data_IF_281291807054
#
_entry.id   IF_281291807054
#
_cell.length_a   1.000
_cell.length_b   1.000
_cell.length_c   1.000
_cell.angle_alpha   90.00
_cell.angle_beta   90.00
_cell.angle_gamma   90.00
#
_symmetry.space_group_name_H-M   'P 1'
#
loop_
_entity.id
_entity.type
_entity.pdbx_description
1 polymer ?
#
# COMPACT_ATOMS: atom_id res chain seq x y z
N UNK A 1 19.19 -7.13 -22.30
CA UNK A 1 17.94 -6.08 -21.63
C UNK A 1 19.53 -5.24 -21.78
N UNK A 2 19.13 -3.95 -22.37
CA UNK A 2 20.10 -3.09 -22.80
C UNK A 2 20.06 -1.79 -21.78
N UNK A 3 19.17 -1.50 -20.84
CA UNK A 3 18.81 -0.90 -20.28
C UNK A 3 19.15 -0.43 -18.85
N UNK A 4 19.47 -1.86 -18.22
CA UNK A 4 19.67 -2.31 -16.98
C UNK A 4 21.33 -2.39 -16.95
N UNK A 5 22.15 -0.92 -18.00
CA UNK A 5 23.48 -0.83 -17.89
C UNK A 5 24.11 0.15 -17.08
N UNK A 6 23.02 1.21 -16.24
CA UNK A 6 23.94 2.23 -15.42
C UNK A 6 23.43 1.65 -13.59
N UNK A 7 24.36 2.23 -13.64
CA UNK A 7 24.40 2.18 -11.96
C UNK A 7 23.20 2.54 -11.04
N UNK A 8 22.46 3.83 -11.72
CA UNK A 8 21.19 4.16 -10.94
C UNK A 8 20.09 3.54 -11.19
N UNK A 9 19.92 2.82 -12.38
CA UNK A 9 18.90 1.47 -13.15
C UNK A 9 18.87 0.60 -12.26
N UNK A 10 20.18 -0.20 -12.32
CA UNK A 10 20.70 -1.10 -11.57
C UNK A 10 19.92 -1.16 -9.80
N UNK A 11 20.85 -0.24 -8.96
CA UNK A 11 20.43 -0.11 -7.63
C UNK A 11 18.76 0.22 -7.68
N UNK A 12 18.08 1.34 -8.43
CA UNK A 12 16.73 0.80 -8.44
C UNK A 12 16.07 -0.14 -8.68
N UNK A 13 16.62 -0.88 -9.65
CA UNK A 13 15.63 -2.07 -9.63
C UNK A 13 15.71 -3.30 -8.97
N UNK A 14 16.86 -3.23 -8.18
CA UNK A 14 17.53 -4.24 -6.94
C UNK A 14 16.38 -3.92 -5.89
N UNK A 15 16.22 -2.38 -5.43
CA UNK A 15 15.39 -2.11 -4.30
C UNK A 15 13.74 -2.15 -5.23
N UNK A 16 13.42 -2.31 -5.89
CA UNK A 16 12.11 -2.57 -6.97
C UNK A 16 11.93 -3.69 -6.43
N UNK A 17 12.41 -4.49 -7.30
CA UNK A 17 12.60 -6.35 -6.82
C UNK A 17 12.44 -7.15 -5.66
N UNK A 18 13.53 -6.42 -4.79
CA UNK A 18 13.41 -6.87 -3.07
C UNK A 18 11.88 -6.21 -2.44
N UNK A 19 11.38 -5.13 -2.89
CA UNK A 19 10.21 -5.06 -2.43
C UNK A 19 9.00 -5.76 -3.08
N UNK A 20 8.85 -6.21 -4.30
CA UNK A 20 7.89 -7.07 -5.45
C UNK A 20 7.87 -8.31 -4.63
N UNK A 21 9.14 -8.78 -4.14
CA UNK A 21 9.76 -10.15 -3.13
C UNK A 21 8.93 -9.67 -2.03
N UNK A 22 8.74 -8.98 -1.08
CA UNK A 22 8.63 -8.59 0.15
C UNK A 22 7.01 -8.48 -0.20
N UNK A 23 6.38 -7.71 -0.91
CA UNK A 23 4.56 -7.90 -1.06
C UNK A 23 4.27 -9.34 -1.30
N UNK A 24 4.71 -10.29 -2.54
CA UNK A 24 4.71 -11.36 -3.09
C UNK A 24 4.62 -12.13 -1.51
N UNK A 25 5.66 -12.51 -0.75
CA UNK A 25 5.67 -13.12 0.12
C UNK A 25 4.71 -12.99 1.47
N UNK A 26 4.31 -11.09 1.72
CA UNK A 26 3.15 -10.76 2.46
C UNK A 26 1.68 -11.70 1.78
N UNK A 27 1.50 -11.38 0.71
CA UNK A 27 0.37 -12.00 0.38
C UNK A 27 0.17 -13.31 0.55
N UNK A 28 1.29 -14.08 -0.36
CA UNK A 28 1.19 -15.57 0.17
C UNK A 28 1.45 -16.20 1.65
N UNK A 29 2.12 -15.24 2.65
CA UNK A 29 1.95 -15.70 3.59
C UNK A 29 0.16 -15.37 4.79
N UNK A 30 -0.01 -14.70 4.21
CA UNK A 30 -1.88 -13.93 4.22
C UNK A 30 -2.45 -14.82 3.54
N UNK A 31 -2.62 -15.31 2.52
CA UNK A 31 -3.85 -16.52 2.19
C UNK A 31 -2.98 -18.00 2.26
N UNK A 32 -1.94 -18.21 3.23
CA UNK A 32 -1.92 -19.39 3.94
C UNK A 32 -2.31 -19.73 5.09
N UNK A 33 -2.21 -18.38 6.02
CA UNK A 33 -2.01 -18.03 6.76
C UNK A 33 -4.23 -18.15 7.44
N UNK A 34 -4.68 -17.89 6.16
CA UNK A 34 -6.41 -18.37 6.28
C UNK A 34 -6.96 -18.79 4.98
N UNK A 35 -6.09 -19.93 4.82
CA UNK A 35 -6.87 -20.66 3.51
C UNK A 35 -8.26 -21.07 3.73
N UNK A 36 -9.11 -21.08 4.98
CA UNK A 36 -10.15 -21.12 4.70
C UNK A 36 -11.29 -19.88 4.93
N UNK A 37 -11.19 -19.04 4.97
CA UNK A 37 -11.91 -17.86 4.61
C UNK A 37 -11.59 -17.51 3.02
N UNK A 38 -10.71 -17.52 2.25
CA UNK A 38 -10.23 -17.63 1.06
C UNK A 38 -11.00 -18.29 0.39
N UNK A 39 -11.38 -19.26 0.36
CA UNK A 39 -12.45 -20.46 -0.28
C UNK A 39 -11.43 -20.53 -1.88
N UNK A 40 -10.55 -20.18 -2.07
CA UNK A 40 -10.09 -20.01 -3.45
C UNK A 40 -9.90 -21.39 -4.24
N UNK A 41 -10.38 -21.59 -5.18
CA UNK A 41 -9.83 -22.39 -6.26
C UNK A 41 -9.13 -22.10 -7.20
N UNK A 42 -8.10 -22.49 -7.55
CA UNK A 42 -7.29 -22.86 -8.88
C UNK A 42 -7.00 -21.22 -10.01
N UNK A 43 -8.46 -21.34 -10.32
CA UNK A 43 -8.77 -20.09 -10.80
C UNK A 43 -8.58 -18.43 -9.93
N UNK A 44 -9.29 -18.66 -9.06
CA UNK A 44 -9.46 -17.46 -7.69
C UNK A 44 -7.64 -17.15 -7.59
N UNK A 45 -7.07 -18.50 -7.32
CA UNK A 45 -5.73 -17.73 -6.90
C UNK A 45 -4.87 -17.40 -8.17
N UNK A 46 -4.93 -17.49 -9.42
CA UNK A 46 -4.66 -16.85 -10.81
C UNK A 46 -4.91 -15.22 -10.61
N UNK A 47 -6.38 -15.08 -10.29
CA UNK A 47 -7.17 -13.39 -10.01
C UNK A 47 -6.27 -13.00 -8.63
N UNK A 48 -5.92 -13.44 -8.07
CA UNK A 48 -5.30 -13.15 -6.38
C UNK A 48 -3.74 -12.01 -6.83
N UNK A 49 -3.29 -13.38 -7.62
CA UNK A 49 -1.67 -12.90 -7.38
C UNK A 49 -1.37 -12.12 -8.87
N UNK A 50 -2.77 -12.26 -9.76
CA UNK A 50 -2.18 -11.08 -10.88
C UNK A 50 -3.02 -10.13 -11.20
N UNK A 51 -4.08 -9.79 -9.80
CA UNK A 51 -4.73 -8.47 -9.56
C UNK A 51 -3.56 -7.65 -8.66
N UNK A 52 -3.08 -8.34 -7.67
CA UNK A 52 -1.81 -8.29 -7.02
C UNK A 52 -0.57 -7.86 -7.20
N UNK A 53 -0.49 -8.26 -8.74
CA UNK A 53 1.51 -8.08 -9.18
C UNK A 53 0.88 -6.39 -9.93
N UNK A 54 -0.73 -6.32 -10.14
CA UNK A 54 -1.00 -4.97 -11.20
C UNK A 54 -0.90 -4.01 -9.76
N UNK A 55 -1.45 -4.11 -8.63
CA UNK A 55 -1.17 -3.02 -7.50
C UNK A 55 0.17 -3.02 -7.05
N UNK A 56 0.80 -3.98 -6.42
CA UNK A 56 2.37 -3.75 -6.33
C UNK A 56 2.82 -2.73 -7.17
N UNK A 57 2.70 -3.13 -8.77
CA UNK A 57 3.57 -2.65 -9.67
C UNK A 57 3.16 -0.99 -9.59
N UNK A 58 1.82 -0.88 -9.16
CA UNK A 58 0.86 0.76 -9.36
C UNK A 58 1.99 1.39 -8.05
N UNK A 59 2.01 0.67 -7.05
CA UNK A 59 2.58 1.19 -5.79
C UNK A 59 4.31 1.30 -5.88
N UNK A 60 4.77 0.61 -6.62
CA UNK A 60 6.58 0.25 -6.87
C UNK A 60 6.67 1.77 -8.04
N UNK A 61 5.80 2.03 -8.86
CA UNK A 61 5.54 3.13 -9.68
C UNK A 61 5.90 4.35 -8.97
N UNK A 62 4.74 4.57 -7.73
CA UNK A 62 4.69 5.98 -7.07
C UNK A 62 6.43 6.24 -6.20
N UNK A 63 6.26 4.71 -5.38
CA UNK A 63 7.73 4.60 -4.31
C UNK A 63 8.91 4.71 -5.51
N UNK A 64 8.69 4.51 -6.92
CA UNK A 64 10.42 5.17 -7.09
C UNK A 64 10.43 6.08 -7.67
N UNK A 65 9.23 6.51 -8.11
CA UNK A 65 9.32 8.00 -8.27
C UNK A 65 11.39 9.31 -7.20
N UNK A 66 10.64 9.46 -5.47
CA UNK A 66 11.45 9.80 -5.25
C UNK A 66 12.62 9.59 -5.42
N UNK A 67 12.90 8.03 -5.16
CA UNK A 67 14.45 7.33 -5.54
C UNK A 67 15.51 7.93 -6.48
N UNK A 68 14.08 7.56 -7.70
CA UNK A 68 14.52 7.93 -8.87
C UNK A 68 15.44 9.19 -9.18
N UNK A 69 14.30 10.21 -8.53
CA UNK A 69 14.70 11.73 -8.71
C UNK A 69 16.15 11.65 -8.03
N UNK A 70 16.47 10.95 -6.72
CA UNK A 70 17.88 11.32 -5.85
C UNK A 70 18.55 10.22 -6.64
N UNK A 71 18.74 8.97 -7.15
CA UNK A 71 19.31 8.44 -7.87
C UNK A 71 20.15 9.06 -9.02
N UNK A 72 19.45 9.93 -10.11
CA UNK A 72 19.21 10.53 -11.11
C UNK A 72 19.84 12.20 -11.02
N UNK A 73 19.58 12.27 -9.97
CA UNK A 73 20.06 13.93 -9.65
C UNK A 73 21.35 13.90 -9.06
N UNK A 74 21.88 12.81 -8.32
CA UNK A 74 22.65 12.50 -7.54
C UNK A 74 24.31 13.48 -8.32
N UNK A 75 24.76 14.46 -8.10
CA UNK A 75 26.09 14.46 -8.72
C UNK A 75 27.43 13.93 -8.75
N UNK A 76 28.08 13.39 -9.45
CA UNK A 76 29.19 12.54 -9.97
C UNK A 76 30.24 12.03 -8.87
N UNK A 77 30.70 13.59 -8.14
CA UNK A 77 31.27 13.89 -6.90
C UNK A 77 30.65 13.34 -5.85
N UNK A 78 29.49 13.39 -5.99
CA UNK A 78 28.83 12.49 -4.53
C UNK A 78 28.93 11.34 -4.41
N UNK A 79 28.13 10.29 -5.70
CA UNK A 79 28.57 8.94 -6.25
C UNK A 79 29.47 8.40 -6.27
N UNK A 80 30.66 9.28 -6.92
CA UNK A 80 32.46 9.06 -6.38
C UNK A 80 32.64 9.01 -4.98
N UNK A 81 32.11 9.51 -4.36
CA UNK A 81 32.94 9.85 -2.81
C UNK A 81 32.82 8.01 -2.12
N UNK A 82 33.52 8.01 -1.45
CA UNK A 82 33.67 6.79 -0.55
C UNK A 82 32.73 6.83 0.89
N UNK A 83 31.86 7.72 1.33
CA UNK A 83 30.69 7.45 1.89
C UNK A 83 29.37 7.51 1.73
N UNK A 84 29.53 7.21 -0.02
CA UNK A 84 28.18 7.01 -0.98
C UNK A 84 28.02 5.92 -0.68
N UNK A 85 28.62 5.12 -0.78
CA UNK A 85 28.83 3.51 -1.26
C UNK A 85 27.78 2.70 0.12
N UNK A 86 28.44 3.43 1.27
CA UNK A 86 28.23 2.96 2.40
C UNK A 86 26.55 3.49 2.47
N UNK A 87 26.12 4.53 2.58
CA UNK A 87 25.14 5.38 2.28
C UNK A 87 23.83 4.43 1.83
N UNK A 88 24.84 3.82 0.52
CA UNK A 88 23.45 2.81 -0.12
C UNK A 88 23.19 1.82 0.35
N UNK A 89 24.02 1.40 0.76
CA UNK A 89 23.46 -0.06 1.52
C UNK A 89 23.01 0.57 2.67
N UNK A 90 23.04 1.58 3.44
CA UNK A 90 22.06 1.89 4.73
C UNK A 90 21.20 1.87 3.99
N UNK A 91 20.95 3.00 2.99
CA UNK A 91 19.75 2.81 2.46
C UNK A 91 18.63 1.67 2.04
N UNK A 92 19.58 0.89 1.19
CA UNK A 92 19.28 -0.70 1.07
C UNK A 92 18.81 -1.02 2.81
N UNK A 93 19.36 -1.26 3.89
CA UNK A 93 18.84 -1.58 5.04
C UNK A 93 17.73 -1.19 5.27
N UNK A 94 17.49 0.25 5.74
CA UNK A 94 16.07 1.06 5.96
C UNK A 94 15.13 0.57 5.34
N UNK A 95 15.08 0.44 3.52
CA UNK A 95 13.99 0.38 2.77
C UNK A 95 13.61 -1.06 2.91
N UNK A 96 14.45 -2.14 3.14
CA UNK A 96 14.31 -3.70 4.20
C UNK A 96 13.66 -3.68 5.17
N UNK A 97 13.96 -2.68 5.95
CA UNK A 97 13.56 -2.63 7.52
C UNK A 97 11.82 -2.20 7.06
N UNK A 98 12.07 -1.11 6.26
CA UNK A 98 10.75 -0.62 6.51
C UNK A 98 9.63 -1.32 5.65
N UNK A 99 9.95 -2.03 4.80
CA UNK A 99 8.73 -3.40 3.82
C UNK A 99 8.53 -4.27 4.91
N UNK A 100 9.63 -4.79 5.75
CA UNK A 100 9.64 -5.79 6.20
C UNK A 100 8.34 -5.39 7.99
N UNK A 101 8.72 -4.31 8.29
CA UNK A 101 7.86 -3.77 9.46
C UNK A 101 6.44 -3.66 8.86
N UNK A 102 6.61 -3.28 7.69
CA UNK A 102 4.84 -3.04 6.47
C UNK A 102 4.25 -4.35 6.45
N UNK A 103 4.99 -5.36 6.14
CA UNK A 103 5.05 -6.46 6.12
C UNK A 103 4.20 -7.22 7.23
N UNK A 104 4.84 -7.09 8.22
CA UNK A 104 4.43 -7.27 9.95
C UNK A 104 3.20 -7.03 10.01
N UNK A 105 3.16 -5.34 9.96
CA UNK A 105 1.76 -4.48 10.35
C UNK A 105 0.91 -4.68 9.59
N UNK A 106 0.47 -5.18 8.46
CA UNK A 106 -0.43 -6.14 7.56
C UNK A 106 -0.50 -7.24 8.17
N UNK A 107 0.07 -7.81 8.53
CA UNK A 107 -0.68 -9.24 9.48
C UNK A 107 -1.20 -8.89 10.31
N UNK A 108 -0.73 -8.27 11.57
CA UNK A 108 -1.87 -7.80 12.15
C UNK A 108 -2.55 -7.10 12.45
N UNK A 109 -2.41 -5.99 11.25
CA UNK A 109 -4.17 -5.44 10.84
C UNK A 109 -5.33 -6.43 10.28
N UNK A 110 -4.11 -7.16 9.64
CA UNK A 110 -5.69 -8.50 8.98
C UNK A 110 -5.36 -9.52 9.78
N UNK A 111 -5.05 -10.16 11.27
CA UNK A 111 -5.75 -10.63 12.00
C UNK A 111 -6.71 -9.70 12.90
N UNK A 112 -6.79 -8.46 13.02
CA UNK A 112 -7.48 -8.07 13.52
C UNK A 112 -8.91 -7.25 12.72
N UNK A 113 -9.02 -7.11 11.41
CA UNK A 113 -9.84 -6.59 11.01
C UNK A 113 -10.10 -7.30 9.79
N UNK A 114 -9.77 -8.38 9.58
CA UNK A 114 -9.58 -9.28 8.10
C UNK A 114 -9.68 -8.77 6.66
N UNK A 115 -8.76 -7.35 6.40
CA UNK A 115 -8.38 -6.76 5.65
C UNK A 115 -6.81 -6.11 5.48
N UNK A 116 -6.51 -5.57 4.28
CA UNK A 116 -5.54 -4.92 4.37
C UNK A 116 -5.57 -3.49 4.68
N UNK A 117 -4.49 -2.72 4.86
CA UNK A 117 -4.29 -1.17 4.83
C UNK A 117 -5.71 -0.75 4.35
N UNK A 118 -6.52 0.41 4.95
CA UNK A 118 -7.79 0.86 4.73
C UNK A 118 -8.08 2.32 5.23
N UNK A 119 -8.62 2.80 5.28
CA UNK A 119 -9.14 4.14 5.79
C UNK A 119 -8.74 4.06 7.65
N UNK A 120 -8.76 2.89 8.35
CA UNK A 120 -8.83 2.56 9.49
C UNK A 120 -7.50 2.92 9.75
N UNK A 121 -6.84 2.00 9.14
CA UNK A 121 -5.53 2.78 9.34
C UNK A 121 -4.43 3.83 8.91
N UNK A 122 -5.59 4.84 7.98
CA UNK A 122 -5.05 6.53 8.16
C UNK A 122 -5.73 6.73 9.52
N UNK A 123 -6.98 6.46 9.67
CA UNK A 123 -7.37 7.19 11.15
C UNK A 123 -5.90 6.92 12.49
N UNK A 124 -5.59 5.83 12.44
CA UNK A 124 -4.71 5.39 13.69
C UNK A 124 -3.20 5.66 13.44
N UNK A 125 -2.83 6.63 12.27
CA UNK A 125 -1.73 7.22 11.96
C UNK A 125 -2.16 8.62 12.66
N UNK A 126 -3.02 9.23 12.44
CA UNK A 126 -3.71 10.58 12.57
C UNK A 126 -4.47 10.62 13.95
N UNK A 127 -4.60 9.73 15.00
CA UNK A 127 -5.07 9.49 16.01
C UNK A 127 -4.00 8.95 16.48
N UNK A 128 -2.89 9.13 16.74
CA UNK A 128 -1.62 8.15 17.30
C UNK A 128 -1.35 8.03 19.30
N UNK A 129 -2.00 8.98 19.48
CA UNK A 129 -1.52 8.14 21.28
C UNK A 129 -2.21 7.13 21.92
N UNK A 130 -3.37 7.04 21.18
CA UNK A 130 -4.26 6.32 21.98
C UNK A 130 -3.52 4.65 21.20
N UNK A 131 -3.70 4.77 19.97
CA UNK A 131 -3.03 3.47 19.35
C UNK A 131 -1.94 2.88 19.53
N UNK A 132 -0.84 3.88 19.65
CA UNK A 132 0.65 3.27 20.02
C UNK A 132 0.66 2.70 21.41
N UNK A 133 0.09 3.81 22.45
CA UNK A 133 -0.07 2.75 23.77
C UNK A 133 -0.68 1.48 24.01
N UNK A 134 -2.00 1.50 22.94
CA UNK A 134 -2.30 -0.02 23.17
C UNK A 134 -1.55 -0.85 21.97
N UNK A 135 -0.72 -0.51 21.74
CA UNK A 135 -0.02 -1.49 20.53
C UNK A 135 1.39 -2.11 21.60
N UNK A 136 1.64 -0.80 22.25
CA UNK A 136 2.97 -1.04 23.36
C UNK A 136 2.38 -2.47 24.59
N UNK A 137 1.29 -1.92 25.01
CA UNK A 137 0.72 -3.00 25.74
C UNK A 137 0.36 -4.29 25.52
N UNK A 138 -0.06 -4.40 24.21
CA UNK A 138 -0.74 -5.98 23.80
C UNK A 138 0.79 -6.58 23.00
N UNK A 139 1.58 -5.58 22.62
CA UNK A 139 2.68 -6.56 21.57
C UNK A 139 4.06 -6.29 22.08
N UNK A 140 4.79 -6.92 21.94
CA UNK A 140 6.40 -7.13 22.41
C UNK A 140 7.20 -6.26 21.12
N UNK A 141 6.99 -4.78 20.99
CA UNK A 141 6.93 -4.44 19.85
C UNK A 141 8.89 -4.18 20.10
N UNK A 142 9.17 -3.68 20.96
CA UNK A 142 10.97 -3.87 20.99
C UNK A 142 11.86 -4.66 20.61
N UNK A 143 11.62 -6.03 20.69
CA UNK A 143 12.17 -7.66 20.38
C UNK A 143 11.20 -7.33 18.56
N UNK A 144 10.24 -7.67 18.14
CA UNK A 144 9.70 -7.47 17.20
C UNK A 144 10.50 -6.64 16.45
N UNK A 145 10.66 -5.29 16.36
CA UNK A 145 11.63 -4.29 15.69
C UNK A 145 12.90 -4.59 15.80
N UNK A 146 13.35 -4.98 16.84
CA UNK A 146 15.18 -5.49 16.91
C UNK A 146 15.29 -6.89 15.95
N UNK A 147 13.96 -8.13 16.05
CA UNK A 147 14.46 -8.96 14.93
C UNK A 147 14.07 -8.46 13.18
N UNK A 148 13.06 -8.00 13.48
CA UNK A 148 13.36 -7.25 11.92
C UNK A 148 14.19 -6.26 11.29
N UNK A 149 14.77 -5.52 12.23
CA UNK A 149 16.20 -4.66 12.04
C UNK A 149 17.19 -6.34 11.69
N UNK A 150 17.44 -6.89 12.37
CA UNK A 150 18.59 -7.74 11.83
C UNK A 150 18.34 -8.56 10.67
N UNK A 151 16.98 -9.10 10.49
CA UNK A 151 16.33 -9.85 9.49
C UNK A 151 16.46 -8.78 7.88
N UNK A 152 16.21 -7.05 8.57
CA UNK A 152 17.11 -6.62 7.47
C UNK A 152 18.56 -6.37 7.00
N UNK A 153 19.46 -6.20 8.31
CA UNK A 153 20.71 -6.07 7.83
C UNK A 153 21.39 -7.21 7.67
N UNK A 154 21.03 -8.56 7.68
CA UNK A 154 20.98 -10.21 7.49
C UNK A 154 20.63 -9.76 5.69
N UNK A 155 19.69 -9.53 5.18
CA UNK A 155 18.95 -9.41 3.99
C UNK A 155 20.47 -8.68 2.98
N UNK A 156 20.24 -7.02 3.87
CA UNK A 156 21.24 -6.12 2.77
C UNK A 156 22.78 -6.73 3.13
N UNK A 157 23.30 -7.76 3.77
CA UNK A 157 24.34 -8.12 3.56
C UNK A 157 24.36 -9.45 2.55
N UNK A 158 23.75 -9.99 2.45
CA UNK A 158 23.53 -11.13 1.41
C UNK A 158 23.22 -10.48 0.28
N UNK A 159 22.45 -9.06 -0.47
CA UNK A 159 22.83 -8.44 -1.22
C UNK A 159 23.69 -7.48 -1.43
N UNK A 160 24.90 -7.85 -0.55
CA UNK A 160 26.34 -7.13 -0.63
C UNK A 160 26.30 -7.20 -2.36
N UNK A 161 27.02 -8.33 -2.78
CA UNK A 161 27.60 -8.45 -3.72
C UNK A 161 26.28 -7.81 -4.94
N UNK A 162 25.71 -7.74 -4.85
CA UNK A 162 24.41 -7.17 -5.78
C UNK A 162 24.60 -6.00 -6.20
N UNK A 163 24.32 -5.03 -5.02
CA UNK A 163 24.25 -4.01 -4.31
C UNK A 163 25.89 -3.43 -5.07
N UNK A 164 27.34 -3.96 -4.89
CA UNK A 164 28.43 -3.42 -4.92
C UNK A 164 28.22 -3.54 -6.69
N UNK A 165 28.11 -4.86 -7.35
CA UNK A 165 27.93 -4.84 -8.92
C UNK A 165 27.24 -3.62 -9.64
N UNK A 166 25.93 -3.28 -8.49
CA UNK A 166 25.26 -2.28 -9.29
C UNK A 166 25.34 -0.69 -8.96
N UNK A 167 26.64 -0.62 -7.68
CA UNK A 167 26.94 0.74 -7.59
C UNK A 167 28.40 0.97 -8.81
N UNK A 168 28.99 0.17 -8.91
CA UNK A 168 30.12 -0.22 -9.54
C UNK A 168 29.92 0.32 -10.93
N UNK A 169 28.55 -0.14 -11.62
CA UNK A 169 28.42 -0.03 -13.07
C UNK A 169 28.48 1.63 -13.13
N UNK A 170 29.08 1.40 -15.37
CA UNK A 170 28.32 2.88 -15.22
C UNK A 170 27.11 3.95 -15.20
N UNK A 171 27.86 5.16 -14.70
CA UNK A 171 26.96 6.29 -14.71
C UNK A 171 25.89 6.80 -15.74
N UNK A 172 24.58 7.20 -15.58
CA UNK A 172 23.68 7.38 -16.36
C UNK A 172 24.42 8.77 -16.97
N UNK A 173 24.15 8.70 -18.63
CA UNK A 173 24.36 9.99 -19.21
C UNK A 173 22.75 11.21 -19.04
N UNK A 174 24.02 12.29 -18.83
CA UNK A 174 22.86 13.27 -18.50
C UNK A 174 21.58 13.73 -19.82
N UNK A 175 22.10 12.98 -20.74
CA UNK A 175 20.79 12.93 -21.61
C UNK A 175 19.58 12.13 -21.36
N UNK A 176 20.03 10.41 -20.90
CA UNK A 176 19.46 9.96 -20.41
C UNK A 176 18.41 9.98 -18.75
N UNK A 177 18.88 11.24 -18.46
CA UNK A 177 18.58 11.08 -17.25
C UNK A 177 16.64 11.95 -17.27
N UNK A 178 16.68 12.33 -17.90
CA UNK A 178 15.65 13.29 -18.33
C UNK A 178 14.23 12.28 -18.94
N UNK A 179 14.90 11.60 -19.85
CA UNK A 179 14.16 10.19 -20.41
C UNK A 179 13.49 9.56 -19.76
N UNK A 180 14.76 9.09 -18.81
CA UNK A 180 14.44 7.80 -16.97
C UNK A 180 13.28 8.51 -15.97
N UNK A 181 13.24 9.78 -16.19
CA UNK A 181 12.16 10.68 -15.25
C UNK A 181 10.84 11.21 -16.02
N UNK A 182 11.08 11.07 -16.92
CA UNK A 182 9.55 10.97 -17.75
C UNK A 182 9.03 9.87 -18.04
N UNK A 183 9.71 8.82 -18.46
CA UNK A 183 9.19 7.93 -17.92
C UNK A 183 8.48 6.99 -16.94
N UNK A 184 9.22 7.25 -15.79
CA UNK A 184 8.44 6.84 -14.76
C UNK A 184 7.96 7.55 -14.15
N UNK A 185 7.80 9.14 -14.83
CA UNK A 185 6.66 9.99 -14.38
C UNK A 185 5.12 9.95 -15.00
N UNK A 186 5.78 9.53 -16.61
CA UNK A 186 4.11 9.17 -17.37
C UNK A 186 3.64 7.54 -16.96
N UNK A 187 4.71 6.69 -16.35
CA UNK A 187 3.91 5.54 -16.33
C UNK A 187 3.57 5.76 -14.60
N UNK A 188 3.88 6.85 -13.57
CA UNK A 188 3.43 6.95 -12.35
C UNK A 188 1.70 7.24 -12.80
N UNK A 189 1.46 8.60 -13.44
CA UNK A 189 1.04 9.38 -14.00
C UNK A 189 -0.46 8.58 -14.87
N UNK A 190 0.09 7.36 -15.46
CA UNK A 190 -0.64 6.58 -16.43
C UNK A 190 -1.53 5.64 -15.59
N UNK A 191 -0.26 5.11 -14.35
CA UNK A 191 -0.62 4.38 -12.96
C UNK A 191 -2.05 5.38 -12.52
N UNK A 192 -2.01 6.13 -12.04
CA UNK A 192 -3.02 7.22 -11.55
C UNK A 192 -4.51 7.05 -12.33
N UNK A 193 -4.24 7.58 -14.05
CA UNK A 193 -5.47 7.41 -14.33
C UNK A 193 -6.17 5.75 -14.42
N UNK A 194 -5.35 5.01 -14.59
CA UNK A 194 -5.88 3.72 -15.36
C UNK A 194 -6.48 3.21 -13.54
N UNK A 195 -5.95 2.86 -12.48
CA UNK A 195 -5.83 2.68 -11.23
C UNK A 195 -6.48 3.33 -10.10
N UNK A 196 -8.39 3.71 -9.87
CA UNK A 196 -9.24 4.55 -9.51
C UNK A 196 -8.94 3.03 -7.84
N UNK A 197 -9.54 3.98 -7.17
CA UNK A 197 -10.31 3.07 -5.99
C UNK A 197 -10.88 2.29 -6.24
N UNK A 198 -12.15 2.10 -7.40
CA UNK A 198 -12.42 0.83 -7.66
C UNK A 198 -12.17 -0.53 -8.40
N UNK A 199 -10.82 -0.05 -8.58
CA UNK A 199 -9.88 -0.62 -9.77
C UNK A 199 -8.95 -2.11 -9.04
N UNK A 200 -9.37 -3.51 -9.12
CA UNK A 200 -10.59 -3.85 -9.87
C UNK A 200 -11.48 -5.04 -8.61
N UNK A 201 -12.64 -4.22 -8.13
CA UNK A 201 -13.21 -4.72 -7.17
C UNK A 201 -14.39 -4.95 -8.02
N UNK A 202 -14.39 -5.60 -9.28
CA UNK A 202 -15.39 -5.94 -10.29
C UNK A 202 -14.83 -7.35 -10.54
N UNK A 203 -13.98 -7.79 -9.94
CA UNK A 203 -13.93 -9.23 -11.07
C UNK A 203 -14.27 -9.99 -9.94
N UNK A 204 -15.17 -11.11 -9.65
CA UNK A 204 -16.42 -11.38 -8.54
C UNK A 204 -15.11 -12.08 -8.30
N UNK A 205 -15.88 -12.64 -6.58
CA UNK A 205 -15.09 -13.14 -5.60
C UNK A 205 -15.43 -12.94 -3.93
N UNK A 206 -15.14 -13.20 -3.40
CA UNK A 206 -15.48 -12.84 -2.18
C UNK A 206 -15.04 -11.52 -1.57
N UNK A 207 -15.16 -10.89 -0.73
CA UNK A 207 -14.37 -9.78 0.36
C UNK A 207 -13.43 -10.37 0.49
N UNK A 208 -12.98 -11.53 1.11
CA UNK A 208 -11.50 -11.75 1.33
C UNK A 208 -10.52 -11.96 0.51
N UNK A 209 -11.76 -12.28 -0.58
CA UNK A 209 -9.91 -12.69 -1.91
C UNK A 209 -9.71 -11.03 -2.62
N UNK A 210 -10.49 -10.18 -2.75
CA UNK A 210 -10.64 -9.10 -2.77
C UNK A 210 -9.81 -8.33 -1.96
N UNK A 211 -9.55 -8.62 -0.91
CA UNK A 211 -8.17 -7.33 -0.05
C UNK A 211 -7.09 -8.27 -0.07
N UNK A 212 -7.19 -9.80 -0.33
CA UNK A 212 -6.08 -10.37 -0.39
C UNK A 212 -5.09 -9.78 -1.61
N UNK A 213 -5.94 -9.95 -2.96
CA UNK A 213 -5.48 -9.16 -4.41
C UNK A 213 -5.26 -7.92 -4.24
N UNK A 214 -5.27 -7.14 -3.33
CA UNK A 214 -4.86 -5.85 -2.96
C UNK A 214 -3.63 -5.60 -3.03
N UNK A 215 -2.97 -4.14 -2.48
CA UNK A 215 -1.69 -4.29 -1.71
C UNK A 215 -2.04 -3.15 -0.29
N UNK A 216 -1.56 -3.25 0.50
CA UNK A 216 -2.02 -2.39 2.06
C UNK A 216 -1.47 -0.99 1.52
N UNK A 217 -0.17 -1.10 1.49
CA UNK A 217 0.82 0.27 1.06
C UNK A 217 -0.24 1.52 -0.22
N UNK A 218 -0.47 0.69 -1.19
CA UNK A 218 -1.05 0.86 -2.34
C UNK A 218 -2.72 1.93 -2.00
N UNK A 219 -3.35 0.68 -1.29
CA UNK A 219 -4.18 0.84 -0.48
C UNK A 219 -4.43 2.17 0.80
N UNK A 220 -3.81 2.63 1.50
CA UNK A 220 -2.97 3.45 2.76
C UNK A 220 -2.88 4.83 2.02
N UNK A 221 -2.44 4.79 0.63
CA UNK A 221 -2.15 6.10 0.57
C UNK A 221 -3.62 6.09 -0.23
N UNK A 222 -4.24 5.38 -1.08
CA UNK A 222 -5.57 5.85 -1.78
C UNK A 222 -6.39 6.66 -1.07
N UNK A 223 -6.80 5.58 0.13
CA UNK A 223 -7.62 5.69 1.43
C UNK A 223 -7.15 7.21 2.42
N UNK A 224 -5.77 7.46 2.30
CA UNK A 224 -5.58 8.74 2.38
C UNK A 224 -5.62 10.10 1.94
N UNK A 225 -5.79 9.84 0.36
CA UNK A 225 -6.06 11.06 -0.36
C UNK A 225 -7.81 10.92 -0.68
N UNK A 226 -8.19 10.14 -0.15
CA UNK A 226 -9.96 10.08 -0.46
C UNK A 226 -10.51 10.43 0.64
N UNK A 227 -10.00 10.12 1.83
CA UNK A 227 -10.76 10.62 3.10
C UNK A 227 -11.99 10.00 3.67
N UNK A 228 -12.57 9.22 3.01
CA UNK A 228 -13.58 8.27 3.28
C UNK A 228 -14.10 6.83 3.51
N UNK A 229 -14.18 6.45 4.64
CA UNK A 229 -14.69 4.73 4.23
C UNK A 229 -16.03 4.30 3.92
N UNK A 230 -15.83 3.59 2.59
CA UNK A 230 -16.78 2.71 1.70
C UNK A 230 -17.66 2.06 2.67
N UNK A 231 -18.76 2.83 3.63
CA UNK A 231 -19.49 1.98 4.13
C UNK A 231 -20.47 0.74 3.60
N UNK A 232 -20.78 1.04 2.14
CA UNK A 232 -21.36 -0.29 1.83
C UNK A 232 -20.50 -1.68 1.61
N UNK A 233 -18.91 -1.40 1.80
CA UNK A 233 -18.48 -2.55 1.83
C UNK A 233 -18.33 -3.48 2.82
N UNK A 234 -18.38 -2.41 4.21
CA UNK A 234 -18.51 -2.80 5.97
C UNK A 234 -19.44 -3.12 6.28
N UNK A 235 -20.70 -2.71 5.65
CA UNK A 235 -22.41 -2.38 6.72
C UNK A 235 -23.23 -3.33 5.45
N UNK A 236 -23.80 -4.20 6.03
CA UNK A 236 -25.13 -3.89 5.21
C UNK A 236 -26.35 -3.20 4.66
N UNK A 237 -26.28 -2.48 3.72
CA UNK A 237 -27.48 -1.82 3.22
C UNK A 237 -28.32 -2.32 3.01
N UNK A 238 -29.51 -1.18 3.13
CA UNK A 238 -30.49 -0.78 3.12
C UNK A 238 -31.38 -0.18 1.75
N UNK A 239 -32.49 -0.25 0.43
CA UNK A 239 -32.48 0.49 -0.28
C UNK A 239 -32.64 2.05 -0.21
N UNK A 240 -32.13 2.52 -0.26
CA UNK A 240 -32.48 4.26 -0.23
C UNK A 240 -33.81 4.59 0.33
N UNK A 241 -34.66 3.95 -0.53
CA UNK A 241 -36.18 4.08 -0.20
C UNK A 241 -36.79 3.04 1.27
N UNK A 242 -36.42 2.30 1.55
CA UNK A 242 -36.49 1.81 2.91
C UNK A 242 -36.18 2.55 4.02
N UNK A 243 -34.52 2.63 3.69
CA UNK A 243 -34.31 3.40 5.04
C UNK A 243 -34.80 4.80 5.01
N UNK A 244 -35.15 5.58 4.22
CA UNK A 244 -36.20 6.70 3.73
C UNK A 244 -37.42 6.74 4.85
N UNK A 245 -38.21 5.65 4.29
CA UNK A 245 -39.61 5.37 4.90
C UNK A 245 -39.29 5.33 6.78
N UNK A 246 -38.35 4.26 6.90
CA UNK A 246 -37.94 3.72 8.50
C UNK A 246 -37.27 5.06 9.39
N UNK A 247 -36.96 5.79 8.63
CA UNK A 247 -36.27 6.92 9.25
C UNK A 247 -37.57 8.10 9.73
N UNK A 248 -38.55 8.28 8.52
CA UNK A 248 -39.40 9.14 8.90
C UNK A 248 -40.23 8.41 10.04
N UNK A 249 -40.50 7.47 9.87
CA UNK A 249 -41.34 7.00 11.21
C UNK A 249 -40.99 7.12 12.39
N UNK A 250 -39.60 6.49 12.66
CA UNK A 250 -38.63 6.89 13.97
C UNK A 250 -38.80 7.75 14.06
N UNK A 251 -38.77 9.07 13.75
CA UNK A 251 -38.59 10.54 13.87
C UNK A 251 -40.19 11.02 13.83
N UNK A 252 -41.25 10.24 13.81
CA UNK A 252 -42.42 10.98 13.17
C UNK A 252 -43.23 10.87 14.98
N UNK A 253 -43.90 12.29 15.11
CA UNK A 253 -44.07 13.22 15.90
C UNK A 253 -45.75 13.65 15.87
N UNK A 254 -46.45 13.26 16.54
CA UNK A 254 -47.94 13.64 16.45
C UNK A 254 -48.15 15.36 16.05
N UNK A 255 -47.15 15.92 16.86
CA UNK A 255 -47.41 17.54 16.12
C UNK A 255 -46.32 17.89 15.06
N UNK A 256 -45.34 17.14 14.57
CA UNK A 256 -44.63 17.37 13.77
C UNK A 256 -45.06 16.69 12.11
N UNK A 257 -44.98 17.99 10.99
CA UNK A 257 -45.72 17.64 9.84
C UNK A 257 -43.66 17.82 8.67
N UNK A 258 -43.15 16.59 8.01
CA UNK A 258 -42.94 16.21 7.19
C UNK A 258 -42.62 17.54 6.60
N UNK A 259 -41.41 18.51 5.76
CA UNK A 259 -41.62 19.54 5.07
C UNK A 259 -40.36 19.55 3.94
N UNK A 260 -39.85 18.36 3.97
CA UNK A 260 -38.77 17.86 2.75
C UNK A 260 -39.55 17.17 1.52
N UNK A 261 -38.91 17.34 0.27
CA UNK A 261 -39.44 16.71 -1.03
C UNK A 261 -38.34 15.83 -1.07
N UNK A 262 -37.18 15.11 -1.08
CA UNK A 262 -36.28 14.47 -0.84
C UNK A 262 -36.18 13.33 -0.07
N UNK A 263 -36.47 11.93 -0.30
CA UNK A 263 -36.65 10.92 0.26
C UNK A 263 -36.60 10.50 1.37
N UNK A 264 -35.05 10.82 1.73
CA UNK A 264 -33.78 10.88 3.22
C UNK A 264 -33.93 12.50 3.93
N UNK A 265 -34.63 13.03 3.82
CA UNK A 265 -34.79 14.63 4.14
C UNK A 265 -35.77 14.32 4.90
N UNK A 266 -35.72 14.56 6.60
CA UNK A 266 -36.08 14.13 7.54
C UNK A 266 -36.53 15.43 8.53
N UNK A 267 -36.24 16.81 7.68
CA UNK A 267 -36.78 18.25 8.06
C UNK A 267 -38.20 17.92 8.17
N UNK A 268 -38.89 18.48 9.83
CA UNK A 268 -40.10 18.81 10.46
C UNK A 268 -40.05 19.88 10.39
N UNK A 269 -41.77 20.47 10.46
CA UNK A 269 -41.79 21.78 11.18
C UNK A 269 -42.93 20.79 12.57
N UNK A 270 -42.72 21.87 13.61
CA UNK A 270 -43.31 21.35 14.70
C UNK A 270 -44.45 22.37 15.01
N UNK A 271 -45.33 21.84 15.11
CA UNK A 271 -46.86 23.01 15.36
C UNK A 271 -47.10 22.89 17.21
#
# INVERSE_FOLDING_TARGET
>A
MPHLRYAQLRYLSLILTTWLAVFFLTRSALLIGHLGDANSGVVQLFGIYGIGVMYDVAFLLYAALPLTLYLVLCPRRLWEHPWHNGFMHTLLAISLFAMLFTAVAEWLFWDEFGVRFNFISVDYLVYSDEVINNILESYPIYPLLAFLALIAVVGTVLLRKATDAALQAPLLRWRDTWTTLAAILFAAVATTLAVGQDFPRGIGGNAYQRELASNGPFQFFAAFRNNELEYPQFYATLPKQEVAAQLRQEVSEPNARFIGTDSLDVRRMID
#
